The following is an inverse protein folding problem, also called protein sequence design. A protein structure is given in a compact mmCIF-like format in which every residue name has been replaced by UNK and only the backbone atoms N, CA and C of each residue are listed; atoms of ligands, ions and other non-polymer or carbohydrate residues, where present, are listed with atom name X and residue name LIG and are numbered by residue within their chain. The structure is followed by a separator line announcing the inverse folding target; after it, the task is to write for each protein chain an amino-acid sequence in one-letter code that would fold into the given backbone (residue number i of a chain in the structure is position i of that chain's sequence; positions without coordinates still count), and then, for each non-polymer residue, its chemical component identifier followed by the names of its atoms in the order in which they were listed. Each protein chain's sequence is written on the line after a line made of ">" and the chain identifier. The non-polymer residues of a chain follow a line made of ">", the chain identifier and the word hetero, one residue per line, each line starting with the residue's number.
data_IF_479576812722
#
_entry.id   IF_479576812722
#
_cell.length_a   1.000
_cell.length_b   1.000
_cell.length_c   1.000
_cell.angle_alpha   90.00
_cell.angle_beta   90.00
_cell.angle_gamma   90.00
#
_symmetry.space_group_name_H-M   'P 1'
#
loop_
_entity.id
_entity.type
_entity.pdbx_description
1 polymer ?
#
# COMPACT_ATOMS: atom_id res chain seq x y z
N UNK A 1 45.85 -25.29 -4.43
CA UNK A 1 46.82 -26.46 -4.66
C UNK A 1 48.19 -25.91 -5.28
N UNK A 2 49.24 -25.39 -4.64
CA UNK A 2 50.40 -24.56 -5.26
C UNK A 2 51.49 -25.46 -5.98
N UNK A 3 50.71 -26.94 -6.84
CA UNK A 3 52.26 -27.57 -7.45
C UNK A 3 52.07 -26.89 -8.70
N UNK A 4 53.35 -26.66 -9.13
CA UNK A 4 52.92 -25.80 -10.92
C UNK A 4 52.91 -27.21 -11.77
N UNK A 5 53.80 -27.97 -11.25
CA UNK A 5 53.54 -29.47 -12.76
C UNK A 5 52.03 -29.74 -12.80
N UNK A 6 51.76 -30.18 -11.84
CA UNK A 6 49.82 -30.89 -11.98
C UNK A 6 49.02 -29.39 -12.92
N UNK A 7 49.43 -28.35 -12.28
CA UNK A 7 48.52 -27.25 -12.89
C UNK A 7 49.23 -27.23 -14.29
N UNK A 8 49.81 -27.61 -15.07
CA UNK A 8 50.10 -27.36 -16.49
C UNK A 8 49.82 -28.51 -17.35
N UNK A 9 49.67 -30.03 -16.19
CA UNK A 9 48.78 -30.73 -17.28
C UNK A 9 47.73 -30.81 -16.91
N UNK A 10 46.88 -30.35 -15.88
CA UNK A 10 45.68 -29.89 -15.75
C UNK A 10 44.72 -29.09 -17.07
N UNK A 11 45.91 -28.14 -17.03
CA UNK A 11 45.70 -27.00 -18.22
C UNK A 11 45.32 -27.49 -19.20
N UNK A 12 46.72 -27.90 -20.12
CA UNK A 12 46.64 -29.15 -21.17
C UNK A 12 45.36 -29.75 -21.51
N UNK A 13 44.97 -30.38 -20.27
CA UNK A 13 43.64 -31.59 -20.75
C UNK A 13 42.57 -30.50 -21.07
N UNK A 14 42.48 -29.60 -19.61
CA UNK A 14 40.97 -29.07 -19.93
C UNK A 14 41.11 -28.36 -21.27
N UNK A 15 41.75 -27.36 -21.55
CA UNK A 15 41.97 -26.70 -23.10
C UNK A 15 41.48 -27.63 -24.21
N UNK A 16 42.16 -28.91 -24.38
CA UNK A 16 41.97 -29.83 -25.40
C UNK A 16 40.41 -30.36 -25.22
N UNK A 17 40.02 -30.37 -23.84
CA UNK A 17 38.74 -31.40 -23.77
C UNK A 17 37.51 -30.15 -24.26
N UNK A 18 38.24 -28.96 -23.49
CA UNK A 18 36.64 -27.43 -23.89
C UNK A 18 37.03 -27.41 -25.43
N UNK A 19 38.10 -27.43 -26.06
CA UNK A 19 38.18 -27.17 -27.61
C UNK A 19 37.37 -28.02 -27.91
N UNK A 20 37.68 -29.72 -27.83
CA UNK A 20 36.85 -30.08 -28.60
C UNK A 20 35.17 -30.20 -28.42
N UNK A 21 34.95 -30.25 -27.17
CA UNK A 21 33.40 -29.94 -26.49
C UNK A 21 33.04 -28.85 -27.71
N UNK A 22 33.78 -27.58 -27.45
CA UNK A 22 32.99 -26.33 -28.34
C UNK A 22 32.51 -26.24 -29.43
N UNK A 23 33.84 -27.02 -29.75
CA UNK A 23 34.07 -27.50 -31.60
C UNK A 23 32.62 -28.28 -32.26
N UNK A 24 32.30 -29.49 -31.40
CA UNK A 24 31.46 -30.58 -31.92
C UNK A 24 29.75 -29.96 -31.06
N UNK A 25 29.78 -29.33 -30.42
CA UNK A 25 28.64 -28.44 -29.99
C UNK A 25 28.42 -27.21 -30.32
N UNK A 26 28.12 -26.86 -31.68
CA UNK A 26 28.07 -25.28 -31.82
C UNK A 26 26.83 -24.38 -31.81
N UNK A 27 25.90 -24.85 -31.34
CA UNK A 27 24.57 -24.39 -30.75
C UNK A 27 24.84 -24.10 -29.21
N UNK A 28 25.45 -25.16 -28.12
CA UNK A 28 25.74 -24.50 -26.86
C UNK A 28 26.93 -23.05 -26.83
N UNK A 29 28.32 -23.98 -27.66
CA UNK A 29 29.30 -22.59 -27.60
C UNK A 29 28.85 -21.72 -27.84
N UNK A 30 27.84 -21.17 -29.54
CA UNK A 30 27.43 -19.95 -28.73
C UNK A 30 26.53 -19.21 -28.27
N UNK A 31 25.78 -20.43 -27.12
CA UNK A 31 25.05 -19.46 -25.37
C UNK A 31 26.57 -19.19 -24.48
N UNK A 32 27.11 -20.19 -24.88
CA UNK A 32 28.35 -19.76 -23.69
C UNK A 32 29.35 -18.45 -24.34
N UNK A 33 29.67 -18.37 -25.20
CA UNK A 33 30.52 -17.47 -25.81
C UNK A 33 29.62 -16.08 -25.87
N UNK A 34 28.03 -16.13 -26.15
CA UNK A 34 27.20 -14.85 -25.82
C UNK A 34 27.29 -14.75 -24.40
N UNK A 35 27.16 -15.17 -23.81
CA UNK A 35 27.22 -14.82 -21.77
C UNK A 35 29.03 -14.64 -21.74
N UNK A 36 29.74 -15.45 -22.27
CA UNK A 36 31.01 -14.50 -22.21
C UNK A 36 31.14 -13.02 -22.57
N UNK A 37 30.77 -12.61 -23.84
CA UNK A 37 31.01 -11.24 -23.95
C UNK A 37 29.66 -10.42 -23.44
N UNK A 38 28.77 -10.87 -23.33
CA UNK A 38 27.84 -9.60 -22.20
C UNK A 38 28.50 -9.32 -20.98
N UNK A 39 28.75 -10.65 -20.27
CA UNK A 39 29.80 -10.40 -18.94
C UNK A 39 31.11 -9.51 -19.44
N UNK A 40 31.58 -9.63 -20.27
CA UNK A 40 33.19 -9.09 -21.12
C UNK A 40 32.45 -7.39 -21.09
N UNK A 41 31.17 -6.99 -22.02
CA UNK A 41 30.88 -5.99 -21.81
C UNK A 41 30.28 -5.23 -20.73
N UNK A 42 29.79 -5.67 -20.08
CA UNK A 42 29.68 -5.16 -18.59
C UNK A 42 30.46 -4.86 -17.52
N UNK A 43 31.52 -5.56 -17.96
CA UNK A 43 32.40 -5.29 -16.73
C UNK A 43 33.33 -4.31 -17.90
N UNK A 44 33.48 -4.04 -18.82
CA UNK A 44 33.82 -2.95 -19.32
C UNK A 44 33.16 -1.63 -19.32
N UNK A 45 32.15 -1.79 -19.64
CA UNK A 45 31.35 -0.62 -18.95
C UNK A 45 31.15 -0.14 -18.04
N UNK A 46 31.24 -1.31 -16.88
CA UNK A 46 30.86 -0.55 -15.99
C UNK A 46 32.62 -0.30 -15.36
N UNK A 47 33.41 -0.38 -15.69
CA UNK A 47 34.90 -0.07 -15.60
C UNK A 47 35.49 1.46 -16.40
N UNK A 48 34.46 2.12 -17.67
CA UNK A 48 34.72 3.04 -18.50
C UNK A 48 33.75 3.69 -17.39
N UNK A 49 32.52 3.69 -16.78
CA UNK A 49 31.55 4.43 -16.33
C UNK A 49 32.35 4.64 -14.82
N UNK A 50 33.35 3.86 -13.99
CA UNK A 50 34.03 4.05 -13.08
C UNK A 50 35.48 5.06 -13.29
N UNK A 51 36.06 4.80 -14.53
CA UNK A 51 36.94 5.95 -15.03
C UNK A 51 36.82 7.46 -15.19
N UNK A 52 35.23 7.24 -15.64
CA UNK A 52 34.48 8.51 -16.07
C UNK A 52 34.26 9.30 -14.61
N UNK A 53 34.00 8.43 -13.73
CA UNK A 53 33.86 9.10 -12.26
C UNK A 53 35.02 9.10 -11.54
N UNK A 54 35.96 8.64 -11.79
CA UNK A 54 37.62 8.86 -11.32
C UNK A 54 38.52 9.40 -11.69
N UNK A 55 38.37 10.32 -13.18
CA UNK A 55 39.33 11.36 -13.71
C UNK A 55 38.28 12.64 -13.87
N UNK A 56 37.35 12.61 -13.30
CA UNK A 56 37.34 14.02 -12.36
C UNK A 56 37.57 14.22 -11.28
N UNK A 57 38.16 13.40 -10.20
CA UNK A 57 38.47 13.50 -8.73
C UNK A 57 39.55 14.53 -8.15
N UNK A 58 40.12 14.85 -9.08
CA UNK A 58 41.38 15.74 -8.61
C UNK A 58 41.45 17.65 -8.76
N UNK A 59 40.57 18.16 -9.16
CA UNK A 59 40.39 19.25 -8.95
C UNK A 59 38.92 20.25 -9.41
N UNK A 60 37.71 19.44 -9.24
CA UNK A 60 36.52 19.81 -9.30
C UNK A 60 36.16 19.33 -7.66
N UNK A 61 34.95 20.40 -6.85
CA UNK A 61 34.88 20.23 -5.87
C UNK A 61 33.45 19.08 -6.10
N UNK A 62 32.84 18.19 -5.67
CA UNK A 62 31.84 17.11 -6.60
C UNK A 62 30.63 18.07 -6.91
N UNK A 63 30.60 17.73 -8.53
CA UNK A 63 29.39 18.73 -9.05
C UNK A 63 28.47 18.10 -8.33
N UNK A 64 27.51 18.74 -7.27
CA UNK A 64 26.25 18.69 -7.10
C UNK A 64 25.54 18.38 -8.22
N UNK A 65 24.69 17.44 -8.38
CA UNK A 65 23.15 17.24 -9.52
C UNK A 65 22.66 18.89 -9.54
N UNK A 66 23.02 19.53 -10.75
CA UNK A 66 22.06 21.22 -10.72
C UNK A 66 20.60 21.17 -10.45
N UNK A 67 19.99 20.25 -9.97
CA UNK A 67 18.76 19.45 -10.08
C UNK A 67 18.43 19.90 -8.55
N UNK A 68 19.71 19.32 -7.79
CA UNK A 68 19.60 19.07 -5.83
C UNK A 68 19.68 20.86 -5.46
N UNK A 69 18.53 20.88 -4.65
CA UNK A 69 18.27 22.32 -3.93
C UNK A 69 18.90 22.09 -2.22
N UNK A 70 20.06 22.12 -2.32
CA UNK A 70 20.93 21.87 -1.19
C UNK A 70 20.82 22.35 0.32
N UNK A 71 21.21 22.08 1.40
CA UNK A 71 21.02 22.75 2.70
C UNK A 71 22.05 23.61 3.10
N UNK A 72 22.33 24.22 4.15
CA UNK A 72 23.11 24.50 4.98
C UNK A 72 24.16 23.94 5.92
N UNK A 73 23.49 22.88 6.25
CA UNK A 73 23.78 21.60 7.71
C UNK A 73 24.64 20.96 7.06
N UNK A 74 25.99 20.99 7.59
CA UNK A 74 27.26 19.64 7.17
C UNK A 74 27.08 18.26 7.66
N UNK A 75 26.67 18.62 8.83
CA UNK A 75 26.57 17.33 10.03
C UNK A 75 25.74 16.47 9.13
N UNK A 76 25.83 15.54 9.05
CA UNK A 76 24.86 14.37 7.93
C UNK A 76 23.81 14.28 9.34
N UNK A 77 24.01 13.65 10.30
CA UNK A 77 22.86 13.49 11.54
C UNK A 77 21.80 14.84 11.57
N UNK A 78 21.90 15.69 11.34
CA UNK A 78 21.36 17.11 11.49
C UNK A 78 20.72 17.85 10.02
N UNK A 79 21.37 17.21 8.98
CA UNK A 79 20.72 17.47 7.74
C UNK A 79 19.77 15.92 6.51
N UNK A 80 18.81 16.60 6.19
CA UNK A 80 17.50 15.89 6.16
C UNK A 80 17.32 16.02 4.13
N UNK A 81 17.36 15.18 3.64
CA UNK A 81 16.96 14.98 1.92
C UNK A 81 15.67 14.73 1.48
N UNK A 82 14.50 15.25 1.11
CA UNK A 82 13.42 15.36 0.15
C UNK A 82 13.93 14.40 -1.21
N UNK A 83 13.44 13.30 -1.64
CA UNK A 83 13.12 12.79 -2.79
C UNK A 83 11.75 12.59 -3.25
N UNK A 84 11.50 13.99 -4.59
CA UNK A 84 10.60 14.20 -4.62
C UNK A 84 9.75 14.11 -6.15
N UNK A 85 8.39 13.46 -6.49
CA UNK A 85 8.49 13.21 -7.78
C UNK A 85 8.00 14.30 -8.40
N UNK A 86 8.49 14.69 -9.46
CA UNK A 86 8.50 15.74 -10.64
C UNK A 86 8.46 16.89 -10.04
N UNK A 87 9.07 18.38 -11.01
CA UNK A 87 9.21 19.45 -11.21
C UNK A 87 8.13 20.33 -10.06
N UNK A 88 6.58 19.58 -10.21
CA UNK A 88 5.82 20.82 -9.96
C UNK A 88 5.89 20.61 -8.30
N UNK A 89 5.60 19.17 -7.15
CA UNK A 89 6.08 19.51 -6.19
C UNK A 89 7.81 19.75 -5.35
N UNK A 90 8.36 19.66 -6.63
CA UNK A 90 9.79 19.84 -6.25
C UNK A 90 9.94 21.01 -6.29
N UNK A 91 9.36 22.20 -7.03
CA UNK A 91 9.11 23.63 -6.58
C UNK A 91 8.27 23.62 -5.51
N UNK A 92 7.21 23.40 -5.62
CA UNK A 92 6.22 23.84 -4.14
C UNK A 92 7.17 23.52 -2.55
N UNK A 93 8.16 22.26 -2.72
CA UNK A 93 8.95 21.61 -1.64
C UNK A 93 10.49 22.57 -1.33
N UNK A 94 11.01 22.90 -2.19
CA UNK A 94 12.19 24.28 -3.05
C UNK A 94 11.42 25.16 -2.08
N UNK A 95 10.04 25.98 -2.32
CA UNK A 95 9.98 27.39 -1.65
C UNK A 95 9.65 26.99 -0.08
N UNK A 96 8.89 25.87 -0.14
CA UNK A 96 8.79 25.76 1.87
C UNK A 96 9.79 25.30 2.58
N UNK A 97 10.76 24.54 2.24
CA UNK A 97 11.46 24.19 2.86
C UNK A 97 12.47 24.85 3.55
N UNK A 98 12.99 24.12 4.60
CA UNK A 98 13.74 24.89 5.49
C UNK A 98 15.33 25.23 5.29
N UNK A 99 16.10 25.87 4.74
CA UNK A 99 17.17 25.83 3.85
C UNK A 99 18.40 25.68 5.09
N UNK A 100 18.31 25.78 6.15
CA UNK A 100 19.51 25.52 7.28
C UNK A 100 19.79 23.96 6.89
N UNK A 101 18.69 22.88 7.23
CA UNK A 101 18.83 21.51 7.11
C UNK A 101 17.92 20.88 6.20
N UNK A 102 17.44 21.29 5.67
CA UNK A 102 16.49 19.85 4.02
C UNK A 102 17.09 20.92 2.88
N UNK A 103 17.60 19.33 2.20
CA UNK A 103 17.85 19.33 1.00
C UNK A 103 16.81 18.74 0.06
N UNK A 104 15.93 19.20 -1.03
CA UNK A 104 15.40 18.87 -2.17
C UNK A 104 15.80 18.14 -3.35
N UNK A 105 15.40 17.13 -3.63
CA UNK A 105 15.87 16.14 -5.06
C UNK A 105 14.85 15.80 -5.71
N UNK A 106 14.25 16.61 -6.79
CA UNK A 106 13.35 16.33 -7.89
C UNK A 106 13.92 15.15 -8.92
N UNK A 107 12.93 14.43 -8.89
CA UNK A 107 12.78 13.26 -9.81
C UNK A 107 11.90 13.38 -11.36
N UNK A 108 12.30 13.16 -12.27
CA UNK A 108 11.36 13.29 -13.96
C UNK A 108 11.09 12.18 -14.28
N UNK A 109 9.83 11.83 -14.39
CA UNK A 109 9.41 10.52 -15.04
C UNK A 109 9.61 9.08 -13.56
N UNK A 110 9.45 7.95 -14.38
CA UNK A 110 9.31 6.96 -13.27
C UNK A 110 10.56 6.36 -13.51
N UNK A 111 11.39 6.28 -12.56
CA UNK A 111 12.41 5.99 -12.70
C UNK A 111 13.20 4.48 -13.07
N UNK A 112 13.88 4.31 -14.04
CA UNK A 112 14.58 2.75 -14.48
C UNK A 112 14.43 1.92 -13.31
N UNK A 113 13.81 0.94 -13.89
CA UNK A 113 13.73 -0.49 -12.68
C UNK A 113 14.54 -0.81 -13.09
N UNK A 114 15.53 -0.88 -12.14
CA UNK A 114 17.01 -1.48 -11.48
C UNK A 114 16.74 -3.01 -11.57
N UNK A 115 15.47 -4.33 -11.11
CA UNK A 115 15.69 -5.00 -11.33
C UNK A 115 16.05 -5.67 -12.77
N UNK A 116 15.03 -4.99 -13.09
CA UNK A 116 15.27 -5.33 -14.81
C UNK A 116 16.61 -4.94 -15.74
N UNK A 117 16.63 -3.60 -15.25
CA UNK A 117 17.98 -3.07 -16.35
C UNK A 117 19.12 -3.64 -15.85
N UNK A 118 20.14 -4.05 -17.04
CA UNK A 118 21.55 -4.51 -16.79
C UNK A 118 22.08 -3.28 -16.05
N UNK A 119 23.27 -3.36 -15.28
CA UNK A 119 23.82 -2.86 -14.28
C UNK A 119 24.31 -1.31 -15.27
N UNK A 120 24.77 -1.93 -16.43
CA UNK A 120 25.59 -0.60 -16.96
C UNK A 120 24.42 0.80 -17.75
N UNK A 121 23.20 -0.16 -17.82
CA UNK A 121 22.03 0.97 -18.23
C UNK A 121 20.90 1.53 -17.29
N UNK A 122 21.68 1.15 -15.46
CA UNK A 122 21.40 1.89 -14.25
C UNK A 122 22.36 3.27 -14.01
N UNK A 123 23.59 2.61 -14.30
CA UNK A 123 24.76 3.31 -14.21
C UNK A 123 24.79 4.77 -15.47
N UNK A 124 24.39 4.12 -16.53
CA UNK A 124 24.02 5.22 -17.69
C UNK A 124 22.82 6.37 -17.13
N UNK A 125 21.58 6.05 -16.36
CA UNK A 125 20.50 6.71 -15.89
C UNK A 125 20.64 8.00 -15.44
N UNK A 126 20.73 9.28 -15.86
CA UNK A 126 20.64 10.70 -14.91
C UNK A 126 20.16 10.88 -13.64
N UNK A 127 18.52 10.23 -13.87
CA UNK A 127 18.53 10.31 -12.04
C UNK A 127 19.36 9.75 -11.30
N UNK A 128 18.81 8.45 -11.03
CA UNK A 128 19.79 7.65 -10.49
C UNK A 128 22.07 8.31 -10.22
N UNK A 129 22.24 8.59 -11.46
CA UNK A 129 23.56 9.19 -10.99
C UNK A 129 23.13 10.15 -10.26
N UNK A 130 22.35 11.11 -9.96
CA UNK A 130 21.91 12.29 -9.70
C UNK A 130 21.26 12.04 -8.16
N UNK A 131 20.69 11.23 -7.82
CA UNK A 131 20.32 10.45 -6.95
C UNK A 131 21.93 9.95 -5.84
N UNK A 132 22.66 8.88 -6.97
CA UNK A 132 24.01 8.65 -6.04
C UNK A 132 24.85 9.78 -5.43
N UNK A 133 25.15 10.39 -6.73
CA UNK A 133 25.68 11.68 -5.98
C UNK A 133 25.10 12.74 -5.23
N UNK A 134 24.16 12.93 -5.02
CA UNK A 134 23.44 13.89 -3.87
C UNK A 134 23.94 13.10 -2.38
N UNK A 135 23.00 11.74 -2.47
CA UNK A 135 23.93 11.07 -1.27
C UNK A 135 25.19 10.52 -1.02
N UNK A 136 26.24 11.10 -2.05
CA UNK A 136 27.37 11.04 -2.01
C UNK A 136 28.07 9.66 -1.72
N UNK A 137 27.18 8.27 -1.32
CA UNK A 137 27.26 6.92 -0.52
C UNK A 137 28.26 6.01 -1.89
N UNK A 138 28.35 6.33 -3.21
CA UNK A 138 28.66 5.64 -4.49
C UNK A 138 27.29 4.89 -4.53
N UNK A 139 27.55 3.41 -5.72
CA UNK A 139 26.63 2.55 -5.60
C UNK A 139 27.18 1.17 -6.06
N UNK A 140 26.55 0.03 -5.54
CA UNK A 140 26.53 -1.41 -5.57
C UNK A 140 27.59 -1.99 -4.71
N UNK A 141 27.78 -2.78 -4.20
CA UNK A 141 28.60 -3.61 -3.30
C UNK A 141 29.94 -3.13 -3.44
N UNK A 142 30.60 -2.95 -4.19
CA UNK A 142 32.35 -2.89 -4.08
C UNK A 142 32.18 -0.92 -3.98
N UNK A 143 31.53 -0.66 -4.20
CA UNK A 143 31.91 1.25 -4.25
C UNK A 143 30.90 1.86 -3.06
N UNK A 144 29.75 1.31 -2.81
CA UNK A 144 29.16 1.81 -1.85
C UNK A 144 29.50 1.89 -0.39
N UNK A 145 29.88 3.26 0.01
CA UNK A 145 30.57 3.30 1.11
C UNK A 145 29.50 4.31 2.25
N UNK A 146 28.76 3.93 3.05
CA UNK A 146 27.76 4.37 4.11
C UNK A 146 28.33 5.71 4.74
N UNK A 147 29.65 5.67 5.14
CA UNK A 147 30.37 6.54 5.96
C UNK A 147 29.98 8.19 5.19
N UNK A 148 30.68 7.89 3.66
CA UNK A 148 30.28 9.26 3.18
C UNK A 148 28.87 9.80 2.99
N UNK A 149 27.51 9.09 3.84
CA UNK A 149 26.50 9.35 3.49
C UNK A 149 26.64 10.76 4.39
N UNK A 150 26.05 11.74 2.76
CA UNK A 150 25.68 13.02 3.57
C UNK A 150 24.26 13.70 4.11
N UNK A 151 23.41 12.69 4.47
CA UNK A 151 22.39 13.10 5.07
C UNK A 151 21.50 11.93 5.65
N UNK A 152 21.55 11.91 6.78
CA UNK A 152 21.03 10.61 7.85
C UNK A 152 19.53 9.96 7.77
N UNK A 153 18.91 11.11 6.87
CA UNK A 153 17.50 11.40 6.89
C UNK A 153 16.84 11.35 5.15
N UNK A 154 16.90 10.63 4.82
CA UNK A 154 16.26 10.53 3.43
C UNK A 154 14.54 9.94 3.03
N UNK A 155 14.13 11.14 3.55
CA UNK A 155 12.88 11.26 2.63
C UNK A 155 11.90 10.54 1.52
N UNK A 156 11.09 9.67 1.07
CA UNK A 156 10.66 10.04 0.27
C UNK A 156 9.20 9.88 -0.02
N UNK A 157 9.24 11.42 -0.80
CA UNK A 157 7.83 12.28 -0.56
C UNK A 157 7.21 12.34 -2.02
N UNK A 158 6.02 11.10 -2.50
CA UNK A 158 5.29 11.11 -3.71
C UNK A 158 4.23 11.49 -3.07
N UNK A 159 3.42 11.12 -4.44
CA UNK A 159 1.84 11.31 -4.70
C UNK A 159 1.21 10.57 -4.22
N UNK A 160 -0.06 10.24 -3.65
CA UNK A 160 -1.25 9.57 -2.88
C UNK A 160 -1.69 8.48 -4.04
N UNK A 161 -1.26 8.64 -5.45
CA UNK A 161 -1.83 7.82 -6.61
C UNK A 161 -1.25 6.84 -6.55
N UNK A 162 -1.79 6.35 -8.00
CA UNK A 162 -0.53 4.63 -8.35
C UNK A 162 0.47 5.42 -8.96
N UNK A 163 0.79 6.15 -9.38
CA UNK A 163 1.88 7.11 -10.20
C UNK A 163 2.96 6.89 -9.14
N UNK A 164 2.76 7.50 -8.08
CA UNK A 164 3.29 7.81 -6.80
C UNK A 164 3.76 6.60 -6.29
N UNK A 165 2.51 5.39 -6.02
CA UNK A 165 2.87 4.45 -5.63
C UNK A 165 4.06 3.58 -6.53
N UNK A 166 3.98 3.59 -7.39
CA UNK A 166 4.98 2.74 -8.53
C UNK A 166 6.07 3.58 -8.48
N UNK A 167 6.54 4.85 -8.25
CA UNK A 167 8.12 5.52 -7.94
C UNK A 167 8.43 5.06 -6.98
N UNK A 168 7.35 5.18 -5.76
CA UNK A 168 8.11 4.78 -4.37
C UNK A 168 8.76 3.52 -4.00
N UNK A 169 7.56 2.70 -5.15
CA UNK A 169 8.15 0.76 -4.71
C UNK A 169 9.76 1.19 -5.79
N UNK A 170 9.84 1.56 -6.75
CA UNK A 170 11.02 1.77 -7.67
C UNK A 170 12.60 2.27 -6.69
N UNK A 171 12.61 3.43 -6.02
CA UNK A 171 12.97 3.74 -4.80
C UNK A 171 13.51 3.15 -3.93
N UNK A 172 12.48 2.16 -3.42
CA UNK A 172 12.40 1.20 -2.62
C UNK A 172 13.58 0.05 -2.61
N UNK A 173 13.11 -0.58 -3.64
CA UNK A 173 13.99 -1.46 -4.32
C UNK A 173 15.05 -1.14 -4.76
N UNK A 174 15.84 -0.01 -4.69
CA UNK A 174 16.75 0.81 -5.71
C UNK A 174 17.20 0.74 -4.05
N UNK A 175 17.00 1.24 -3.39
CA UNK A 175 17.49 1.28 -1.72
C UNK A 175 17.77 -0.12 -1.40
N UNK A 176 16.96 -0.81 -1.35
CA UNK A 176 17.05 -2.49 -1.20
C UNK A 176 17.91 -3.30 -2.06
N UNK A 177 18.30 -3.32 -2.99
CA UNK A 177 19.30 -3.72 -3.88
C UNK A 177 20.76 -3.49 -3.80
N UNK A 178 20.79 -2.20 -3.51
CA UNK A 178 21.80 -1.07 -4.38
C UNK A 178 22.67 -0.65 -3.11
N UNK A 179 21.83 -0.04 -1.62
CA UNK A 179 22.17 0.44 -0.64
C UNK A 179 21.28 0.23 0.58
N UNK A 180 21.36 -1.25 0.87
CA UNK A 180 21.04 -1.96 1.96
C UNK A 180 21.27 -1.26 3.48
N UNK A 181 22.64 -0.98 3.13
CA UNK A 181 22.99 -0.34 4.79
C UNK A 181 22.30 0.48 4.87
N UNK A 182 21.65 1.14 4.21
CA UNK A 182 20.78 2.96 4.63
C UNK A 182 19.47 2.23 5.17
N UNK A 183 18.70 1.36 4.82
CA UNK A 183 17.63 1.00 5.51
C UNK A 183 17.69 0.11 7.09
N UNK A 184 19.16 -0.61 7.02
CA UNK A 184 19.52 -1.19 7.97
C UNK A 184 20.01 -0.21 9.08
N UNK A 185 20.50 0.90 8.85
CA UNK A 185 20.75 1.75 10.13
C UNK A 185 19.44 2.46 10.32
N UNK A 186 18.47 2.61 8.95
CA UNK A 186 17.48 3.17 9.58
C UNK A 186 17.56 4.92 9.20
N UNK A 187 18.00 4.92 7.88
CA UNK A 187 18.15 5.99 7.32
C UNK A 187 16.68 6.66 6.07
N UNK A 188 16.03 5.69 6.11
CA UNK A 188 15.23 6.04 5.10
C UNK A 188 13.70 5.96 5.71
N UNK A 189 13.20 6.77 5.17
CA UNK A 189 11.76 7.16 5.48
C UNK A 189 10.89 7.38 4.42
N UNK A 190 9.01 7.14 4.52
CA UNK A 190 8.14 7.64 3.84
C UNK A 190 7.40 8.66 4.27
N UNK A 191 7.09 9.96 3.44
CA UNK A 191 6.53 11.25 3.94
C UNK A 191 4.99 10.36 4.06
N UNK A 192 4.48 10.81 5.34
CA UNK A 192 2.87 10.49 5.13
C UNK A 192 2.14 12.44 4.98
N UNK A 193 1.84 12.75 4.06
CA UNK A 193 0.64 14.08 3.45
C UNK A 193 -0.30 13.58 3.39
N UNK A 194 -1.29 14.43 3.99
CA UNK A 194 -2.54 14.94 4.27
C UNK A 194 -3.52 14.36 3.25
N UNK A 195 -4.71 13.53 2.91
CA UNK A 195 -5.13 13.38 2.33
C UNK A 195 -6.66 14.42 2.11
N UNK A 196 -6.91 14.94 3.62
CA UNK A 196 -7.89 15.46 3.38
C UNK A 196 -7.31 16.94 3.99
N UNK A 197 -8.29 18.23 3.59
CA UNK A 197 -8.02 19.26 4.25
C UNK A 197 -9.62 19.43 4.98
N UNK A 198 -9.97 19.81 6.33
CA UNK A 198 -11.17 20.55 6.77
C UNK A 198 -11.05 21.57 7.29
N UNK A 199 -12.17 22.36 6.85
CA UNK A 199 -11.95 23.83 7.38
C UNK A 199 -13.30 24.03 8.08
N UNK A 200 -13.45 24.50 9.44
CA UNK A 200 -14.92 24.84 9.89
C UNK A 200 -14.84 26.59 10.03
N UNK A 201 -15.04 27.26 9.37
CA UNK A 201 -14.63 28.94 9.50
C UNK A 201 -13.43 29.20 9.79
N UNK A 202 -12.82 29.57 10.52
CA UNK A 202 -11.45 29.75 10.76
C UNK A 202 -10.24 28.57 11.16
N UNK A 203 -11.07 27.82 12.16
CA UNK A 203 -10.24 26.56 12.16
C UNK A 203 -10.43 25.63 10.85
N UNK A 204 -8.97 25.01 10.69
CA UNK A 204 -8.00 23.93 9.90
C UNK A 204 -7.47 22.75 10.77
N UNK A 205 -7.63 21.94 10.15
CA UNK A 205 -7.99 20.49 10.08
C UNK A 205 -6.79 19.49 9.08
N UNK A 206 -5.81 18.87 9.11
CA UNK A 206 -5.36 18.24 8.05
C UNK A 206 -5.69 16.67 8.96
N UNK A 207 -5.91 15.87 8.15
CA UNK A 207 -5.96 14.55 8.17
C UNK A 207 -5.20 13.30 7.26
N UNK A 208 -4.83 12.61 7.55
CA UNK A 208 -4.10 11.94 6.68
C UNK A 208 -4.51 10.41 5.71
N UNK A 209 -5.87 10.04 6.52
CA UNK A 209 -6.73 9.13 5.27
C UNK A 209 -7.96 9.16 6.39
N UNK A 210 -9.53 8.48 5.58
CA UNK A 210 -10.78 8.25 5.37
C UNK A 210 -10.61 8.01 6.82
N UNK A 211 -10.11 7.10 7.25
CA UNK A 211 -10.48 6.38 9.05
C UNK A 211 -10.42 7.93 10.09
N UNK A 212 -9.65 8.70 9.58
CA UNK A 212 -8.87 10.28 10.44
C UNK A 212 -10.31 10.73 10.33
N UNK A 213 -10.70 10.69 9.08
CA UNK A 213 -11.65 11.89 8.38
C UNK A 213 -13.04 11.07 9.30
N UNK A 214 -13.45 10.22 9.58
CA UNK A 214 -14.32 9.84 10.23
C UNK A 214 -14.53 9.67 11.60
N UNK A 215 -13.56 9.45 12.18
CA UNK A 215 -13.14 9.66 13.63
C UNK A 215 -13.26 11.30 13.93
N UNK A 216 -12.94 12.23 13.18
CA UNK A 216 -13.13 13.37 13.39
C UNK A 216 -14.05 13.70 13.26
N UNK A 217 -15.03 13.19 12.36
CA UNK A 217 -16.84 13.83 12.02
C UNK A 217 -17.41 13.36 13.00
N UNK A 218 -17.14 11.81 13.65
CA UNK A 218 -18.06 11.30 14.80
C UNK A 218 -17.72 11.59 16.02
N UNK A 219 -16.41 12.74 16.05
CA UNK A 219 -15.67 12.94 17.72
C UNK A 219 -16.82 14.24 17.73
N UNK A 220 -16.75 15.04 16.42
CA UNK A 220 -17.55 16.48 16.57
C UNK A 220 -18.67 16.51 16.76
N UNK A 221 -19.30 15.50 15.31
CA UNK A 221 -21.03 15.88 15.15
C UNK A 221 -21.48 15.29 15.95
N UNK A 222 -21.43 14.15 16.76
CA UNK A 222 -22.06 13.35 17.36
C UNK A 222 -22.90 13.90 18.66
N UNK A 223 -22.22 15.42 19.12
CA UNK A 223 -22.96 16.10 19.97
C UNK A 223 -24.27 16.37 19.89
N UNK A 224 -24.75 16.66 18.84
CA UNK A 224 -26.02 17.55 18.30
C UNK A 224 -26.81 16.65 17.29
N UNK A 225 -26.46 14.89 17.00
CA UNK A 225 -27.11 13.78 16.35
C UNK A 225 -27.64 12.57 17.53
N UNK A 226 -28.59 12.37 17.62
CA UNK A 226 -28.80 10.98 18.62
C UNK A 226 -29.59 9.93 17.16
N UNK A 227 -29.55 8.44 17.56
CA UNK A 227 -30.47 7.61 16.57
C UNK A 227 -31.34 7.04 17.76
N UNK A 228 -32.21 6.94 17.23
CA UNK A 228 -33.77 6.27 18.12
C UNK A 228 -33.97 5.32 17.03
N UNK A 229 -34.22 3.82 17.50
CA UNK A 229 -34.79 2.72 17.41
C UNK A 229 -35.74 2.28 18.81
N UNK A 230 -35.92 1.01 19.11
CA UNK A 230 -36.18 0.74 20.85
C UNK A 230 -35.62 1.74 21.75
N UNK A 231 -33.81 1.87 21.11
CA UNK A 231 -33.27 2.98 22.26
C UNK A 231 -33.28 4.24 21.63
N UNK A 232 -33.10 5.13 22.55
CA UNK A 232 -32.75 6.42 22.02
C UNK A 232 -30.68 6.30 22.10
N UNK A 233 -29.83 6.45 20.95
CA UNK A 233 -28.43 6.39 21.70
C UNK A 233 -27.85 7.57 21.35
N UNK A 234 -27.03 8.52 21.84
CA UNK A 234 -26.30 9.47 21.42
C UNK A 234 -24.79 9.48 22.51
N UNK A 235 -23.80 10.46 21.87
CA UNK A 235 -22.65 10.42 22.30
C UNK A 235 -21.87 9.62 21.88
N UNK A 236 -21.20 9.21 22.75
CA UNK A 236 -20.15 8.27 22.86
C UNK A 236 -20.72 7.03 22.69
N UNK A 237 -21.70 7.10 23.15
CA UNK A 237 -22.85 5.20 22.49
C UNK A 237 -23.06 5.66 20.74
N UNK A 238 -23.54 6.42 20.47
CA UNK A 238 -23.73 6.30 18.98
C UNK A 238 -22.82 6.44 18.31
N UNK A 239 -21.19 6.78 18.46
CA UNK A 239 -20.09 6.77 17.74
C UNK A 239 -19.58 5.20 17.84
N UNK A 240 -20.15 4.32 18.93
CA UNK A 240 -19.98 3.24 19.24
C UNK A 240 -20.32 2.35 18.34
N UNK A 241 -21.86 2.94 18.09
CA UNK A 241 -23.03 2.01 17.30
C UNK A 241 -22.59 2.54 15.75
N UNK A 242 -22.11 3.56 14.92
CA UNK A 242 -22.04 3.17 14.13
C UNK A 242 -20.29 3.09 13.25
N UNK A 243 -19.18 3.09 14.33
CA UNK A 243 -17.91 2.08 14.18
C UNK A 243 -18.82 0.44 13.90
N UNK A 244 -19.26 0.34 15.08
CA UNK A 244 -20.42 -1.64 14.55
C UNK A 244 -20.76 -2.13 13.74
N UNK A 245 -21.38 -0.35 12.60
CA UNK A 245 -22.18 -0.30 11.49
C UNK A 245 -21.15 -0.91 10.74
N UNK A 246 -19.63 0.05 10.29
CA UNK A 246 -18.55 -0.01 9.43
C UNK A 246 -18.41 -1.15 9.69
N UNK A 247 -17.99 -1.44 10.83
CA UNK A 247 -16.63 -3.06 10.98
C UNK A 247 -17.61 -3.98 10.24
N UNK A 248 -19.40 -4.27 10.49
CA UNK A 248 -20.09 -5.05 9.84
C UNK A 248 -20.32 -4.99 8.30
N UNK A 249 -20.20 -3.96 7.89
CA UNK A 249 -20.13 -3.32 6.64
C UNK A 249 -18.66 -4.22 6.15
N UNK A 250 -18.16 -3.66 6.80
CA UNK A 250 -15.92 -4.43 5.97
C UNK A 250 -16.08 -5.60 6.10
N UNK A 251 -16.37 -6.81 6.72
CA UNK A 251 -16.90 -7.90 7.25
C UNK A 251 -17.32 -8.20 6.13
N UNK A 252 -18.89 -7.89 5.34
CA UNK A 252 -19.65 -8.61 4.78
C UNK A 252 -18.87 -8.04 3.17
N UNK A 253 -18.03 -7.48 2.76
CA UNK A 253 -17.29 -7.34 1.71
C UNK A 253 -16.44 -7.98 1.89
N UNK A 254 -16.06 -8.37 2.77
CA UNK A 254 -14.64 -9.52 2.18
C UNK A 254 -15.40 -10.69 1.91
N UNK A 255 -16.67 -11.22 2.55
CA UNK A 255 -17.43 -12.21 1.71
C UNK A 255 -17.97 -11.94 0.36
N UNK A 256 -17.89 -10.94 -0.07
CA UNK A 256 -18.75 -10.86 -1.00
C UNK A 256 -18.18 -10.43 -2.22
N UNK A 257 -16.72 -10.07 -1.74
CA UNK A 257 -15.49 -10.33 -2.74
C UNK A 257 -14.86 -12.12 -2.87
N UNK A 258 -15.25 -12.59 -1.69
CA UNK A 258 -15.24 -14.73 -1.84
C UNK A 258 -16.72 -14.93 -3.01
N UNK A 259 -17.09 -14.32 -3.58
CA UNK A 259 -18.12 -14.68 -3.79
C UNK A 259 -19.41 -15.37 -3.55
N UNK A 260 -19.60 -14.79 -2.17
CA UNK A 260 -20.54 -14.97 -1.17
C UNK A 260 -21.44 -13.58 -1.68
N UNK A 261 -22.40 -14.46 -0.97
CA UNK A 261 -23.74 -13.27 -0.97
C UNK A 261 -23.73 -12.86 0.36
N UNK A 262 -23.42 -11.12 0.53
CA UNK A 262 -23.60 -10.79 1.78
C UNK A 262 -24.76 -10.81 2.73
N UNK A 263 -26.01 -11.25 2.20
CA UNK A 263 -27.38 -10.91 2.97
C UNK A 263 -27.62 -12.24 3.47
N UNK A 264 -27.29 -13.39 2.46
CA UNK A 264 -26.92 -15.00 3.41
C UNK A 264 -26.08 -15.02 4.40
N UNK A 265 -25.06 -13.75 4.51
CA UNK A 265 -24.12 -14.45 5.53
C UNK A 265 -24.79 -13.71 6.62
N UNK A 266 -25.51 -12.67 6.20
CA UNK A 266 -26.06 -11.51 7.46
C UNK A 266 -26.80 -12.41 8.08
N UNK A 267 -27.81 -12.71 7.33
CA UNK A 267 -28.93 -13.75 7.59
C UNK A 267 -28.78 -14.77 9.08
N UNK A 268 -27.30 -15.62 8.25
CA UNK A 268 -26.99 -16.53 9.14
C UNK A 268 -26.56 -16.23 10.46
N UNK A 269 -25.58 -14.88 10.62
CA UNK A 269 -25.27 -14.34 11.53
C UNK A 269 -25.99 -13.93 12.93
N UNK A 270 -27.50 -13.88 12.41
CA UNK A 270 -28.31 -13.17 13.46
C UNK A 270 -28.55 -14.67 13.87
N UNK A 271 -28.62 -16.14 13.54
CA UNK A 271 -28.75 -17.02 14.37
C UNK A 271 -27.86 -17.06 15.77
N UNK A 272 -28.40 -18.27 16.66
CA UNK A 272 -27.95 -17.67 17.86
C UNK A 272 -26.51 -19.04 17.46
N UNK A 273 -24.84 -18.79 18.11
CA UNK A 273 -23.91 -19.53 17.33
C UNK A 273 -23.90 -21.11 18.21
N UNK A 274 -24.45 -21.30 19.17
CA UNK A 274 -24.90 -22.59 19.57
C UNK A 274 -25.27 -23.55 18.68
N UNK A 275 -26.21 -23.02 17.54
CA UNK A 275 -26.88 -24.09 16.39
C UNK A 275 -25.19 -24.26 15.61
N UNK A 276 -24.45 -24.28 15.09
CA UNK A 276 -23.25 -24.12 14.55
C UNK A 276 -22.19 -24.78 15.48
N UNK A 277 -22.14 -25.14 16.39
CA UNK A 277 -21.07 -25.48 17.61
C UNK A 277 -21.85 -26.54 18.09
N UNK A 278 -23.01 -26.87 18.45
CA UNK A 278 -23.37 -28.37 19.33
C UNK A 278 -24.12 -28.70 18.00
N UNK A 279 -23.63 -29.73 16.85
CA UNK A 279 -24.18 -30.28 15.84
C UNK A 279 -24.95 -29.73 15.18
N UNK A 280 -24.05 -29.76 13.94
CA UNK A 280 -24.67 -29.00 12.48
C UNK A 280 -25.75 -29.38 12.15
N UNK A 281 -27.34 -29.52 12.57
CA UNK A 281 -28.45 -29.51 11.45
C UNK A 281 -28.83 -28.15 10.90
N UNK A 282 -28.25 -29.07 9.70
CA UNK A 282 -28.26 -28.28 8.33
C UNK A 282 -29.67 -27.74 7.95
N UNK A 283 -30.70 -28.71 8.31
CA UNK A 283 -32.24 -28.66 7.98
C UNK A 283 -32.62 -27.30 8.45
N UNK A 284 -32.74 -27.56 10.40
CA UNK A 284 -33.27 -26.74 10.52
C UNK A 284 -32.63 -25.35 10.46
N UNK A 285 -30.96 -25.10 10.56
CA UNK A 285 -30.05 -23.68 10.16
C UNK A 285 -30.87 -23.45 9.05
N UNK A 286 -30.68 -23.95 8.02
CA UNK A 286 -31.50 -23.58 6.40
C UNK A 286 -32.50 -22.82 6.84
N UNK A 287 -33.63 -23.22 7.33
CA UNK A 287 -34.98 -23.10 8.15
C UNK A 287 -35.38 -21.62 8.43
N UNK A 288 -34.48 -21.73 9.90
CA UNK A 288 -33.63 -20.34 10.53
C UNK A 288 -33.50 -19.19 9.49
N UNK A 289 -32.21 -19.56 8.85
CA UNK A 289 -32.16 -18.78 7.81
C UNK A 289 -32.65 -17.75 6.53
N UNK A 290 -33.54 -18.83 6.17
CA UNK A 290 -34.96 -18.60 5.46
C UNK A 290 -35.81 -17.83 5.84
N UNK A 291 -36.04 -17.97 6.98
CA UNK A 291 -36.84 -17.21 7.90
C UNK A 291 -36.34 -15.77 8.47
N UNK A 292 -35.34 -15.28 8.65
CA UNK A 292 -34.64 -14.09 8.55
C UNK A 292 -34.39 -13.59 7.02
N UNK A 293 -33.93 -14.11 6.09
CA UNK A 293 -34.01 -13.89 4.35
C UNK A 293 -35.67 -13.29 4.03
N UNK A 294 -36.75 -14.21 4.93
CA UNK A 294 -38.06 -13.32 4.71
C UNK A 294 -38.72 -12.17 5.56
N UNK A 295 -37.71 -11.89 6.57
CA UNK A 295 -37.90 -11.19 7.78
C UNK A 295 -37.21 -9.34 6.99
N UNK A 296 -36.25 -9.63 7.09
CA UNK A 296 -35.11 -8.66 6.28
C UNK A 296 -34.91 -8.46 5.42
N UNK A 297 -34.59 -9.10 4.44
CA UNK A 297 -34.13 -9.05 2.73
C UNK A 297 -35.46 -9.23 1.87
N UNK A 298 -37.19 -9.11 1.73
CA UNK A 298 -37.55 -9.45 1.00
C UNK A 298 -37.51 -9.24 -0.26
N UNK A 299 -37.15 -8.54 -0.57
CA UNK A 299 -36.25 -8.06 -1.76
C UNK A 299 -35.10 -9.05 -2.51
N UNK A 300 -35.01 -10.40 -1.73
CA UNK A 300 -33.32 -11.50 -2.03
C UNK A 300 -33.35 -11.55 -3.86
N UNK A 301 -34.44 -11.79 -4.35
CA UNK A 301 -34.62 -12.29 -5.31
C UNK A 301 -34.60 -13.89 -5.40
N UNK A 302 -34.92 -14.76 -6.20
CA UNK A 302 -34.61 -16.26 -6.33
C UNK A 302 -33.70 -16.90 -6.00
N UNK A 303 -33.53 -17.63 -5.29
CA UNK A 303 -32.91 -18.21 -4.44
C UNK A 303 -33.26 -19.89 -4.19
N UNK A 304 -31.92 -20.51 -4.44
CA UNK A 304 -31.95 -22.15 -4.43
C UNK A 304 -31.04 -22.69 -3.53
N UNK A 305 -31.16 -23.36 -2.88
CA UNK A 305 -30.79 -24.09 -1.39
C UNK A 305 -30.09 -25.71 -1.26
N UNK A 306 -29.02 -26.15 -1.26
CA UNK A 306 -28.72 -27.26 -1.21
C UNK A 306 -28.40 -27.81 0.00
N UNK A 307 -28.78 -28.46 0.71
CA UNK A 307 -28.96 -29.27 1.89
C UNK A 307 -28.19 -30.53 2.28
N UNK A 308 -26.84 -30.23 2.66
CA UNK A 308 -26.27 -31.72 2.79
C UNK A 308 -26.07 -31.95 4.16
N UNK A 309 -25.18 -32.92 4.98
CA UNK A 309 -25.59 -33.12 6.17
C UNK A 309 -24.27 -32.24 6.77
N UNK A 310 -23.68 -32.03 6.53
CA UNK A 310 -22.77 -30.99 7.31
C UNK A 310 -22.49 -29.63 6.65
N UNK A 311 -23.46 -28.87 5.42
CA UNK A 311 -23.18 -27.95 5.12
C UNK A 311 -24.52 -27.52 4.36
N UNK A 312 -24.71 -26.28 3.67
CA UNK A 312 -25.73 -25.65 3.41
C UNK A 312 -25.19 -24.65 2.32
N UNK A 313 -25.33 -25.01 0.90
CA UNK A 313 -25.29 -24.08 0.11
C UNK A 313 -26.30 -22.98 -0.58
N UNK A 314 -26.73 -21.83 -0.71
CA UNK A 314 -27.50 -21.27 -1.26
C UNK A 314 -26.65 -20.50 -2.09
N UNK A 315 -27.59 -20.83 -3.52
CA UNK A 315 -27.41 -20.19 -4.84
C UNK A 315 -28.42 -19.02 -4.54
N UNK A 316 -27.81 -17.19 -5.53
CA UNK A 316 -28.63 -16.47 -5.24
C UNK A 316 -27.71 -15.87 -6.50
N UNK A 317 -28.79 -14.80 -6.97
CA UNK A 317 -28.25 -13.57 -7.98
C UNK A 317 -28.40 -12.72 -7.48
N UNK A 318 -27.15 -11.50 -7.18
CA UNK A 318 -26.95 -10.38 -6.97
C UNK A 318 -26.28 -9.29 -8.27
N UNK A 319 -26.69 -8.30 -8.69
CA UNK A 319 -26.25 -7.50 -9.46
C UNK A 319 -25.89 -8.59 -11.03
N UNK A 320 -26.94 -9.34 -11.31
CA UNK A 320 -26.32 -10.29 -12.82
C UNK A 320 -25.62 -11.24 -12.38
N UNK A 321 -24.43 -11.31 -11.12
CA UNK A 321 -23.47 -12.41 -10.56
C UNK A 321 -24.35 -13.45 -10.03
N UNK A 322 -24.01 -14.61 -10.38
CA UNK A 322 -24.52 -15.62 -9.12
C UNK A 322 -23.68 -15.83 -8.34
N UNK A 323 -23.72 -15.80 -7.04
CA UNK A 323 -23.41 -16.13 -6.06
C UNK A 323 -23.37 -17.81 -5.29
N UNK A 324 -22.42 -17.88 -4.47
CA UNK A 324 -22.30 -19.11 -3.99
C UNK A 324 -21.97 -18.97 -2.73
N UNK A 325 -23.15 -18.99 -1.77
CA UNK A 325 -22.61 -18.71 -0.52
C UNK A 325 -22.81 -20.68 0.97
N UNK A 326 -21.49 -20.77 0.73
CA UNK A 326 -21.84 -21.67 1.28
C UNK A 326 -21.55 -21.68 3.65
N UNK A 327 -22.62 -22.36 3.89
CA UNK A 327 -23.09 -22.48 5.26
C UNK A 327 -22.71 -23.43 6.30
N UNK A 328 -21.73 -23.64 6.91
CA UNK A 328 -21.05 -25.04 7.55
C UNK A 328 -20.04 -24.34 8.74
N UNK A 329 -20.22 -25.68 9.29
CA UNK A 329 -19.21 -25.46 10.91
C UNK A 329 -17.95 -24.25 10.75
N UNK A 330 -17.23 -24.89 9.84
CA UNK A 330 -16.21 -24.17 9.50
C UNK A 330 -16.56 -22.76 9.83
N UNK A 331 -17.51 -22.09 8.27
CA UNK A 331 -17.68 -20.83 8.67
C UNK A 331 -17.79 -19.74 9.83
N UNK A 332 -18.82 -20.70 10.85
CA UNK A 332 -18.75 -19.98 12.54
C UNK A 332 -17.28 -20.44 13.07
N UNK A 333 -16.62 -21.09 12.77
CA UNK A 333 -15.18 -20.85 13.30
C UNK A 333 -14.23 -19.91 12.36
N UNK A 334 -14.52 -19.08 11.99
CA UNK A 334 -13.67 -17.86 10.96
C UNK A 334 -14.04 -17.14 12.15
N UNK A 335 -13.27 -15.73 12.59
CA UNK A 335 -12.94 -14.98 13.25
C UNK A 335 -14.17 -13.45 13.18
N UNK A 336 -13.90 -13.44 11.64
CA UNK A 336 -14.88 -12.70 10.85
C UNK A 336 -16.40 -13.10 11.13
N UNK A 337 -16.86 -14.55 10.83
CA UNK A 337 -18.65 -14.82 11.09
C UNK A 337 -18.53 -14.21 12.59
N UNK A 338 -17.62 -14.95 13.32
CA UNK A 338 -17.50 -14.86 15.25
C UNK A 338 -17.97 -13.24 15.79
N UNK A 339 -17.33 -12.87 15.53
CA UNK A 339 -16.96 -11.01 15.28
C UNK A 339 -18.70 -10.37 14.48
N UNK A 340 -18.92 -10.95 13.47
CA UNK A 340 -20.00 -10.21 13.08
C UNK A 340 -21.53 -10.68 14.00
N UNK A 341 -21.39 -12.06 14.12
CA UNK A 341 -22.37 -12.86 15.49
C UNK A 341 -22.46 -11.66 16.58
N UNK A 342 -21.39 -11.06 17.02
CA UNK A 342 -20.89 -10.06 18.33
C UNK A 342 -21.61 -9.37 17.86
N UNK A 343 -21.20 -8.56 16.84
CA UNK A 343 -21.72 -6.98 16.43
C UNK A 343 -22.97 -7.29 15.94
N UNK A 344 -23.69 -7.80 15.76
CA UNK A 344 -25.84 -8.45 15.20
C UNK A 344 -26.25 -8.31 16.93
N UNK A 345 -25.17 -8.84 17.57
CA UNK A 345 -25.86 -9.33 19.03
C UNK A 345 -26.21 -7.78 19.39
N UNK A 346 -24.96 -7.23 19.64
CA UNK A 346 -24.72 -5.26 20.12
C UNK A 346 -26.42 -4.60 19.38
N UNK A 347 -25.85 -4.50 17.94
CA UNK A 347 -27.25 -3.86 16.69
C UNK A 347 -28.70 -4.25 16.96
N UNK A 348 -29.20 -5.49 17.66
CA UNK A 348 -30.16 -5.92 17.53
C UNK A 348 -30.60 -5.14 18.98
N UNK A 349 -29.95 -4.59 20.01
CA UNK A 349 -30.39 -4.14 20.77
C UNK A 349 -30.95 -2.61 20.56
N UNK A 350 -30.38 -1.61 19.37
CA UNK A 350 -31.37 -0.70 18.98
C UNK A 350 -32.88 -0.90 18.15
N UNK A 351 -33.10 -2.36 18.06
CA UNK A 351 -34.49 -2.59 17.50
C UNK A 351 -34.04 -2.82 16.23
N UNK A 352 -35.93 -2.32 15.62
CA UNK A 352 -36.02 -2.86 14.52
C UNK A 352 -36.49 -1.98 13.79
N UNK A 353 -36.26 -1.66 12.21
CA UNK A 353 -36.34 -0.14 11.26
C UNK A 353 -38.47 -0.11 11.30
N UNK A 354 -38.37 1.27 10.92
CA UNK A 354 -37.56 1.95 10.75
C UNK A 354 -37.21 3.15 12.17
N UNK A 355 -35.69 3.34 11.71
CA UNK A 355 -35.56 4.00 12.77
C UNK A 355 -35.03 5.52 12.67
N UNK A 356 -35.10 6.62 13.58
CA UNK A 356 -34.75 7.76 13.18
C UNK A 356 -33.63 8.39 13.75
N UNK A 357 -33.53 9.07 13.00
CA UNK A 357 -31.81 9.76 13.16
C UNK A 357 -32.54 11.76 13.48
N UNK A 358 -32.43 12.13 14.75
CA UNK A 358 -32.27 13.19 15.09
C UNK A 358 -31.00 14.12 14.94
N UNK A 359 -31.27 15.53 13.97
CA UNK A 359 -30.22 15.96 13.72
C UNK A 359 -30.14 17.77 13.90
N UNK A 360 -29.95 18.25 15.03
CA UNK A 360 -30.72 19.91 15.57
C UNK A 360 -31.62 19.76 15.75
N UNK A 361 -32.13 18.99 16.21
CA UNK A 361 -33.87 18.73 16.57
C UNK A 361 -34.89 18.59 15.43
N UNK A 362 -33.85 18.28 13.97
CA UNK A 362 -35.01 17.75 12.89
C UNK A 362 -35.00 16.10 12.60
N UNK A 363 -35.87 15.58 12.75
CA UNK A 363 -36.05 14.01 12.43
C UNK A 363 -35.78 13.31 11.11
N UNK A 364 -35.24 12.62 10.75
CA UNK A 364 -35.19 11.83 9.74
C UNK A 364 -35.42 10.30 9.93
N UNK A 365 -36.44 9.65 9.03
CA UNK A 365 -36.58 8.91 9.26
C UNK A 365 -35.99 7.72 7.74
N UNK A 366 -35.40 6.67 8.46
CA UNK A 366 -34.49 5.83 7.89
C UNK A 366 -35.00 4.18 7.69
N UNK A 367 -34.31 3.68 6.74
CA UNK A 367 -35.04 2.30 6.71
C UNK A 367 -34.33 1.27 6.96
N UNK A 368 -33.15 1.34 7.53
CA UNK A 368 -32.06 0.41 7.48
C UNK A 368 -30.82 1.12 8.58
N UNK A 369 -30.25 0.70 9.25
CA UNK A 369 -28.51 1.31 10.02
C UNK A 369 -28.10 1.29 9.24
N UNK A 370 -27.70 1.21 7.74
CA UNK A 370 -26.43 1.43 6.54
C UNK A 370 -27.00 3.33 6.54
N UNK A 371 -28.28 3.61 5.76
CA UNK A 371 -28.57 4.30 5.33
C UNK A 371 -28.58 5.48 6.66
N UNK A 372 -28.71 5.08 8.32
CA UNK A 372 -28.86 5.36 9.55
C UNK A 372 -27.45 6.23 9.76
N UNK A 373 -26.51 5.27 9.30
CA UNK A 373 -25.05 5.67 9.56
C UNK A 373 -24.40 6.49 8.50
N UNK A 374 -25.00 6.61 6.65
CA UNK A 374 -24.92 7.47 5.84
C UNK A 374 -25.41 9.15 6.58
N UNK A 375 -26.63 8.88 6.67
CA UNK A 375 -27.12 9.95 7.22
C UNK A 375 -26.55 10.70 8.71
N UNK A 376 -26.14 10.02 9.17
CA UNK A 376 -25.50 10.71 10.15
C UNK A 376 -24.07 11.30 10.02
N UNK A 377 -23.35 10.50 8.98
CA UNK A 377 -22.07 10.88 8.36
C UNK A 377 -22.43 12.58 7.36
N UNK A 378 -23.50 12.20 6.50
CA UNK A 378 -24.01 13.39 5.85
C UNK A 378 -24.35 14.98 6.84
N UNK A 379 -25.10 14.33 7.12
CA UNK A 379 -25.29 15.36 8.65
C UNK A 379 -23.85 15.98 9.61
N UNK A 380 -22.98 15.11 9.89
CA UNK A 380 -21.63 15.71 10.50
C UNK A 380 -20.83 16.04 9.43
N UNK A 381 -21.27 15.73 8.04
CA UNK A 381 -19.78 17.04 7.03
C UNK A 381 -20.66 17.82 7.03
N UNK A 382 -21.97 18.21 7.43
CA UNK A 382 -22.84 19.88 7.34
C UNK A 382 -21.61 21.02 8.31
N UNK A 383 -21.56 22.02 7.67
CA UNK A 383 -20.59 23.10 8.17
C UNK A 383 -19.19 23.02 8.32
N UNK A 384 -18.88 21.47 7.36
CA UNK A 384 -17.61 22.26 7.09
C UNK A 384 -16.86 22.18 5.83
N UNK A 385 -16.21 22.69 5.53
CA UNK A 385 -15.69 22.91 3.98
C UNK A 385 -14.50 21.54 3.85
N UNK A 386 -14.69 20.31 3.59
CA UNK A 386 -13.58 19.38 2.51
C UNK A 386 -13.06 19.48 1.46
N UNK A 387 -11.56 19.73 1.47
CA UNK A 387 -10.98 19.20 0.49
C UNK A 387 -10.04 17.85 0.43
N UNK A 388 -10.19 17.40 -0.47
CA UNK A 388 -9.36 16.03 -0.80
C UNK A 388 -8.13 16.61 -1.88
N UNK A 389 -6.94 15.90 -1.08
CA UNK A 389 -5.85 16.44 -2.14
C UNK A 389 -5.36 15.05 -2.96
N UNK A 390 -5.44 15.55 -4.17
CA UNK A 390 -4.82 13.99 -5.39
C UNK A 390 -3.33 14.23 -5.45
N UNK A 391 -2.78 15.35 -5.57
CA UNK A 391 -1.12 15.60 -4.92
C UNK A 391 -0.56 16.28 -4.08
N UNK A 392 1.01 16.06 -4.32
CA UNK A 392 1.48 17.22 -3.57
C UNK A 392 1.47 18.51 -4.71
N UNK A 393 1.67 19.06 -5.44
CA UNK A 393 0.91 19.98 -6.06
C UNK A 393 0.31 20.62 -5.87
N UNK A 394 -0.42 20.28 -5.10
CA UNK A 394 -2.09 20.91 -5.15
C UNK A 394 -1.51 21.53 -3.82
N UNK A 395 -0.83 21.38 -2.99
CA UNK A 395 -0.65 21.92 -1.70
C UNK A 395 0.49 23.45 -2.02
N UNK A 396 -0.17 24.74 -1.27
CA UNK A 396 0.76 25.66 -1.43
C UNK A 396 1.77 25.24 -0.66
N UNK A 397 3.04 25.96 -1.36
CA UNK A 397 4.22 25.93 -0.48
C UNK A 397 4.19 25.82 1.41
N UNK A 398 3.68 26.99 2.02
CA UNK A 398 3.41 26.76 3.63
C UNK A 398 2.63 25.89 3.88
N UNK A 399 1.48 25.12 3.19
CA UNK A 399 0.85 24.23 3.52
C UNK A 399 1.45 22.69 3.34
N UNK A 400 2.11 22.37 2.24
CA UNK A 400 3.47 21.33 2.55
C UNK A 400 4.11 21.26 3.67
N UNK A 401 4.72 22.80 3.61
CA UNK A 401 5.58 22.74 4.96
C UNK A 401 5.03 22.58 6.60
N UNK A 402 3.78 23.19 6.81
CA UNK A 402 3.20 22.61 7.70
C UNK A 402 2.29 21.42 7.56
N UNK A 403 2.24 20.66 6.78
CA UNK A 403 1.92 19.32 6.86
C UNK A 403 3.00 18.19 6.92
N UNK A 404 3.63 18.62 6.12
CA UNK A 404 4.68 17.36 5.70
C UNK A 404 6.32 17.44 5.51
N UNK A 405 6.39 18.97 6.23
CA UNK A 405 8.20 18.95 6.45
C UNK A 405 8.31 19.80 7.73
N UNK A 406 7.58 20.04 8.42
CA UNK A 406 7.61 20.90 9.48
C UNK A 406 7.59 19.56 10.61
N UNK A 407 9.51 19.43 11.32
CA UNK A 407 9.58 18.45 12.10
C UNK A 407 8.96 18.40 13.30
N UNK A 408 8.21 18.94 13.61
CA UNK A 408 7.51 18.71 15.03
C UNK A 408 5.82 18.51 14.57
N UNK A 409 5.53 18.55 13.62
CA UNK A 409 4.06 18.27 12.58
C UNK A 409 4.00 17.07 11.64
N UNK A 410 5.00 17.10 10.88
CA UNK A 410 4.95 15.58 9.89
C UNK A 410 5.22 14.47 10.79
N UNK A 411 4.19 13.55 9.93
CA UNK A 411 4.13 11.63 9.82
C UNK A 411 5.04 11.61 8.87
N UNK A 412 5.82 10.33 9.44
CA UNK A 412 6.63 9.87 8.53
C UNK A 412 7.14 8.19 9.02
N UNK A 413 6.65 7.65 7.89
CA UNK A 413 6.79 5.81 8.55
C UNK A 413 8.58 6.05 8.12
N UNK A 414 9.26 5.34 8.97
CA UNK A 414 10.68 4.58 8.86
C UNK A 414 10.29 3.08 8.05
N UNK A 415 11.16 2.96 7.13
CA UNK A 415 11.44 1.67 5.95
C UNK A 415 12.16 0.44 7.21
N UNK A 416 11.75 -0.52 7.18
CA UNK A 416 12.28 -1.87 7.55
C UNK A 416 12.71 -2.70 6.44
N UNK A 417 13.95 -3.55 7.30
CA UNK A 417 13.91 -4.38 5.93
C UNK A 417 12.77 -5.35 5.78
N UNK A 418 12.42 -5.65 6.62
CA UNK A 418 10.65 -6.46 6.18
C UNK A 418 9.61 -6.48 5.24
N UNK A 419 9.55 -4.54 5.21
CA UNK A 419 8.85 -3.90 4.58
C UNK A 419 9.52 -3.77 2.97
N UNK A 420 10.92 -3.94 3.10
CA UNK A 420 11.65 -3.86 1.55
C UNK A 420 11.23 -5.24 1.21
N UNK A 421 11.67 -6.14 1.45
CA UNK A 421 11.36 -7.68 1.34
C UNK A 421 10.19 -8.16 0.92
N UNK A 422 9.06 -7.55 1.42
CA UNK A 422 7.42 -7.36 1.17
C UNK A 422 7.65 -6.73 -0.42
N UNK A 423 8.09 -5.40 -0.07
CA UNK A 423 8.06 -4.52 -1.45
C UNK A 423 8.31 -5.53 -2.93
N UNK A 424 10.18 -5.98 -2.55
CA UNK A 424 10.36 -6.88 -3.37
C UNK A 424 9.70 -7.92 -3.84
N UNK A 425 9.64 -8.72 -3.17
CA UNK A 425 8.57 -9.83 -3.66
C UNK A 425 7.23 -9.34 -4.28
N UNK A 426 6.43 -8.33 -3.81
CA UNK A 426 4.89 -7.88 -4.80
C UNK A 426 5.83 -7.49 -6.10
N UNK A 427 6.86 -6.67 -6.04
CA UNK A 427 7.51 -6.37 -7.17
C UNK A 427 8.13 -7.23 -8.35
N UNK A 428 8.41 -8.38 -8.03
CA UNK A 428 9.58 -9.76 -8.42
C UNK A 428 7.94 -9.91 -8.93
N UNK A 429 6.96 -10.57 -8.74
CA UNK A 429 5.62 -11.16 -8.63
C UNK A 429 4.48 -10.24 -9.96
N UNK A 430 4.79 -8.89 -9.86
CA UNK A 430 4.18 -8.19 -10.68
C UNK A 430 4.85 -7.62 -11.66
N UNK A 431 6.12 -7.52 -11.34
CA UNK A 431 7.36 -6.87 -13.29
C UNK A 431 7.66 -8.21 -13.01
N UNK A 432 8.62 -8.99 -12.69
CA UNK A 432 8.90 -10.46 -13.10
C UNK A 432 8.41 -11.06 -14.92
N UNK A 433 9.05 -11.99 -15.26
CA UNK A 433 8.74 -12.22 -16.68
C UNK A 433 7.77 -13.41 -15.99
N UNK A 434 7.45 -13.90 -15.28
CA UNK A 434 6.54 -15.35 -15.25
C UNK A 434 5.08 -14.44 -14.69
N UNK A 435 4.23 -14.84 -16.08
CA UNK A 435 2.72 -14.22 -16.11
C UNK A 435 2.16 -15.21 -15.37
N UNK A 436 1.79 -15.98 -14.48
CA UNK A 436 1.06 -17.23 -14.01
C UNK A 436 1.07 -16.59 -12.26
N UNK A 437 2.30 -16.02 -11.59
CA UNK A 437 1.87 -15.74 -10.35
C UNK A 437 1.36 -14.06 -10.48
N UNK A 438 1.84 -13.29 -11.91
CA UNK A 438 1.61 -11.85 -12.19
C UNK A 438 -0.23 -12.16 -12.05
N UNK A 439 -0.21 -13.10 -13.00
CA UNK A 439 -2.05 -13.15 -13.06
C UNK A 439 -2.89 -13.66 -11.98
N UNK A 440 -2.31 -14.57 -10.61
CA UNK A 440 -2.35 -15.10 -9.34
C UNK A 440 -2.31 -14.32 -8.60
N UNK A 441 -1.49 -12.82 -8.59
CA UNK A 441 -1.40 -11.69 -7.65
C UNK A 441 -2.50 -10.90 -7.85
N UNK A 442 -2.95 -10.54 -8.83
CA UNK A 442 -3.87 -9.55 -10.11
C UNK A 442 -4.90 -9.99 -9.35
N UNK A 443 -5.86 -11.23 -9.80
CA UNK A 443 -6.80 -12.30 -8.92
C UNK A 443 -7.39 -12.01 -7.72
N UNK A 444 -6.18 -12.71 -7.28
CA UNK A 444 -6.14 -12.30 -5.59
C UNK A 444 -6.10 -11.06 -4.68
N UNK A 445 -5.84 -10.38 -5.69
CA UNK A 445 -5.14 -8.54 -4.77
C UNK A 445 -6.64 -7.90 -5.41
N UNK A 446 -6.70 -7.56 -6.68
CA UNK A 446 -7.96 -7.36 -7.26
C UNK A 446 -9.31 -7.16 -7.03
N UNK A 447 -9.60 -8.11 -5.86
CA UNK A 447 -10.47 -8.36 -4.95
C UNK A 447 -10.62 -7.24 -3.79
N UNK A 448 -9.29 -6.65 -3.22
CA UNK A 448 -9.10 -5.60 -2.69
C UNK A 448 -8.67 -4.30 -2.72
N UNK A 449 -9.04 -4.13 -4.07
CA UNK A 449 -9.05 -2.94 -4.54
C UNK A 449 -9.97 -2.23 -4.95
N UNK A 450 -10.87 -2.06 -4.13
CA UNK A 450 -12.09 -1.26 -4.85
C UNK A 450 -12.01 0.41 -4.02
N UNK A 451 -11.07 1.19 -4.91
CA UNK A 451 -11.45 2.67 -5.16
C UNK A 451 -10.50 2.69 -6.37
N UNK A 452 -10.19 2.52 -7.62
CA UNK A 452 -9.67 2.91 -8.93
C UNK A 452 -11.06 3.25 -9.49
N UNK A 453 -11.29 4.49 -8.97
CA UNK A 453 -12.65 5.21 -10.77
C UNK A 453 -12.12 5.58 -11.07
N UNK A 454 -12.21 5.36 -12.65
CA UNK A 454 -12.19 5.79 -14.33
C UNK A 454 -12.83 6.69 -13.67
#
# INVERSE_FOLDING_TARGET
>A
LGNSEIAGITESITNDAVSQYLNENPNEAAVIIKKIIDSAQAREAARKARELTRRKSSFESTLLPGKLADCQEKDPALSEIYIVEGDSAGGSAKQGRDRKNQAILPLKGKILNVEKARVDKMLSNEEIKSLVTALGTGIGSDNFDISRLRYHRIIIMTDADVDGAHIRTLLLTFFFRQMPEIIERGHLYIAQPPLFKIAKGKKLWYLLNEESLDDFLLKNAVKDISLKGDIEVTGAELSRYIRLIGRRKSILLNYEHRNMDERIIQSASYLDPDLFRNGFDSARINNDIIQVIREWFPYLGPYTTEVLDDQIVFHTVKNGLRKQTHIDQKLSETKGFEELQKIHSQLKKLGRPPFTVISNGTPYEVTNLREAAQKIYDEARKGYTLQRYKGLGEMNPDQLWETTMDPEKRSMLKVSIDDAVETDQIFTTLMGDDVVPRREFIEKNALKVTNLDI
#
